data_IF_398142525334
#
_entry.id   IF_398142525334
#
_cell.length_a   1.000
_cell.length_b   1.000
_cell.length_c   1.000
_cell.angle_alpha   90.00
_cell.angle_beta   90.00
_cell.angle_gamma   90.00
#
_symmetry.space_group_name_H-M   'P 1'
#
loop_
_entity.id
_entity.type
_entity.pdbx_description
1 polymer ?
#
# COMPACT_ATOMS: atom_id res chain seq x y z
N UNK A 1 -27.94 -17.65 -6.69
CA UNK A 1 -26.28 -17.04 -6.19
C UNK A 1 -25.31 -16.91 -7.36
N UNK A 2 -24.52 -18.46 -6.70
CA UNK A 2 -23.17 -18.89 -6.98
C UNK A 2 -23.29 -18.82 -8.69
N UNK A 3 -23.88 -19.10 -9.51
CA UNK A 3 -23.97 -18.93 -10.68
C UNK A 3 -24.44 -17.75 -11.52
N UNK A 4 -25.04 -16.90 -11.37
CA UNK A 4 -24.81 -15.24 -11.70
C UNK A 4 -23.33 -14.31 -10.90
N UNK A 5 -22.86 -14.92 -10.16
CA UNK A 5 -21.64 -14.36 -9.49
C UNK A 5 -20.32 -15.34 -10.49
N UNK A 6 -20.75 -16.29 -10.77
CA UNK A 6 -19.75 -17.00 -11.82
C UNK A 6 -19.78 -16.52 -13.17
N UNK A 7 -20.93 -16.14 -13.86
CA UNK A 7 -21.31 -15.14 -14.78
C UNK A 7 -20.85 -13.87 -15.21
N UNK A 8 -21.10 -13.14 -14.00
CA UNK A 8 -20.39 -11.65 -13.75
C UNK A 8 -18.69 -11.78 -13.76
N UNK A 9 -18.47 -12.47 -12.73
CA UNK A 9 -16.93 -13.01 -13.27
C UNK A 9 -16.23 -13.07 -14.30
N UNK A 10 -16.98 -14.11 -14.87
CA UNK A 10 -16.76 -14.58 -16.02
C UNK A 10 -16.78 -13.12 -17.50
N UNK A 11 -17.88 -12.31 -17.42
CA UNK A 11 -18.29 -11.15 -18.33
C UNK A 11 -17.28 -10.01 -17.83
N UNK A 12 -16.95 -9.64 -16.55
CA UNK A 12 -16.19 -9.02 -15.65
C UNK A 12 -14.93 -9.48 -15.04
N UNK A 13 -14.00 -9.69 -16.21
CA UNK A 13 -12.87 -10.62 -15.25
C UNK A 13 -11.80 -9.65 -15.21
N UNK A 14 -11.47 -8.30 -15.41
CA UNK A 14 -11.21 -7.16 -14.99
C UNK A 14 -11.95 -6.80 -14.01
N UNK A 15 -12.96 -6.31 -13.70
CA UNK A 15 -13.38 -5.86 -12.54
C UNK A 15 -13.45 -6.55 -11.35
N UNK A 16 -13.17 -7.92 -11.40
CA UNK A 16 -13.17 -9.76 -10.38
C UNK A 16 -12.00 -9.00 -10.13
N UNK A 17 -11.04 -9.06 -10.96
CA UNK A 17 -9.29 -8.48 -10.89
C UNK A 17 -9.23 -7.80 -9.27
N UNK A 18 -10.03 -6.19 -10.07
CA UNK A 18 -10.04 -5.11 -9.06
C UNK A 18 -10.41 -5.50 -8.39
N UNK A 19 -11.40 -5.94 -7.61
CA UNK A 19 -12.33 -6.67 -6.59
C UNK A 19 -11.49 -7.03 -5.63
N UNK A 20 -10.52 -8.14 -6.15
CA UNK A 20 -9.71 -8.92 -5.76
C UNK A 20 -8.57 -8.33 -4.82
N UNK A 21 -7.55 -7.48 -5.68
CA UNK A 21 -7.09 -6.45 -5.64
C UNK A 21 -6.89 -5.69 -4.39
N UNK A 22 -8.35 -4.84 -3.99
CA UNK A 22 -8.70 -4.46 -3.07
C UNK A 22 -8.81 -4.72 -1.68
N UNK A 23 -9.61 -6.01 -1.90
CA UNK A 23 -9.33 -7.05 -1.34
C UNK A 23 -8.12 -7.34 -0.63
N UNK A 24 -7.33 -7.83 -1.43
CA UNK A 24 -5.92 -8.23 -0.58
C UNK A 24 -5.40 -6.53 0.20
N UNK A 25 -5.56 -5.51 -0.94
CA UNK A 25 -4.92 -4.91 0.26
C UNK A 25 -5.58 -4.12 1.23
N UNK A 26 -6.38 -4.06 1.50
CA UNK A 26 -7.61 -3.99 3.05
C UNK A 26 -7.08 -4.92 3.92
N UNK A 27 -6.95 -6.47 3.43
CA UNK A 27 -6.61 -7.63 4.38
C UNK A 27 -4.85 -7.18 4.70
N UNK A 28 -3.96 -6.97 3.73
CA UNK A 28 -3.10 -6.69 4.28
C UNK A 28 -2.86 -5.19 4.94
N UNK A 29 -3.48 -4.71 4.71
CA UNK A 29 -3.50 -3.31 5.87
C UNK A 29 -3.75 -3.16 7.32
N UNK A 30 -4.57 -4.67 7.34
CA UNK A 30 -5.25 -4.62 8.99
C UNK A 30 -3.76 -5.72 9.33
N UNK A 31 -3.25 -6.61 8.38
CA UNK A 31 -2.01 -7.37 8.69
C UNK A 31 -0.94 -5.75 9.25
N UNK A 32 -0.96 -5.32 8.59
CA UNK A 32 0.07 -4.41 8.62
C UNK A 32 -0.15 -3.66 10.14
N UNK A 33 -1.43 -3.36 10.10
CA UNK A 33 -1.86 -2.26 11.65
C UNK A 33 -1.36 -3.20 12.80
N UNK A 34 -1.82 -4.87 12.42
CA UNK A 34 -2.09 -5.48 13.74
C UNK A 34 -0.70 -5.71 14.02
N UNK A 35 0.47 -6.13 13.40
CA UNK A 35 2.35 -6.07 13.40
C UNK A 35 2.37 -4.63 14.11
N UNK A 36 2.10 -3.59 12.96
CA UNK A 36 2.24 -2.58 13.72
C UNK A 36 2.46 -1.89 15.15
N UNK A 37 1.01 -2.67 15.92
CA UNK A 37 0.40 -2.01 17.44
C UNK A 37 1.44 -3.17 18.01
N UNK A 38 1.83 -4.20 17.82
CA UNK A 38 2.29 -5.22 18.49
C UNK A 38 3.88 -4.80 18.81
N UNK A 39 4.25 -4.84 17.65
CA UNK A 39 5.59 -3.85 17.60
C UNK A 39 6.04 -2.76 18.74
N UNK A 40 4.68 -1.86 18.76
CA UNK A 40 4.78 -0.16 18.73
C UNK A 40 4.73 -0.57 20.34
N UNK A 41 3.86 -1.12 20.73
CA UNK A 41 3.41 -1.14 21.91
C UNK A 41 3.93 -2.02 22.90
N UNK A 42 4.14 -3.29 22.45
CA UNK A 42 4.83 -4.71 23.28
C UNK A 42 6.40 -4.54 23.07
N UNK A 43 6.81 -4.96 21.82
CA UNK A 43 8.95 -4.94 21.61
C UNK A 43 9.37 -3.77 21.83
N UNK A 44 9.08 -2.59 21.23
CA UNK A 44 9.50 -1.35 20.76
C UNK A 44 8.90 -0.16 22.16
N UNK A 45 8.23 -0.88 23.01
CA UNK A 45 7.25 0.25 23.71
C UNK A 45 8.90 1.28 24.30
N UNK A 46 9.90 0.38 25.10
CA UNK A 46 11.14 1.42 25.68
C UNK A 46 11.68 2.34 25.03
N UNK A 47 11.64 1.74 23.29
CA UNK A 47 12.49 2.81 22.12
C UNK A 47 11.58 3.99 21.83
N UNK A 48 10.69 3.98 22.48
CA UNK A 48 9.46 5.22 22.26
C UNK A 48 9.79 6.52 22.68
N UNK A 49 10.74 6.37 23.57
CA UNK A 49 11.28 7.24 24.43
C UNK A 49 12.88 8.46 23.70
N UNK A 50 13.14 6.69 23.11
CA UNK A 50 14.25 7.36 22.19
C UNK A 50 14.18 8.07 21.23
N UNK A 51 14.54 9.20 20.59
CA UNK A 51 14.47 10.67 19.67
C UNK A 51 15.44 9.81 18.39
N UNK A 52 15.07 9.80 17.53
CA UNK A 52 16.30 9.67 15.75
C UNK A 52 16.92 10.76 15.82
N UNK A 53 18.12 10.83 15.36
CA UNK A 53 18.94 11.89 15.77
C UNK A 53 18.74 12.55 13.99
N UNK A 54 19.10 13.36 13.71
CA UNK A 54 19.16 13.56 12.56
C UNK A 54 19.30 13.36 11.27
N UNK A 55 18.02 13.15 10.60
CA UNK A 55 18.21 12.40 9.49
C UNK A 55 16.64 12.77 9.02
N UNK A 56 17.06 13.84 7.37
CA UNK A 56 15.92 14.53 6.85
C UNK A 56 14.92 13.81 6.20
N UNK A 57 15.26 12.50 5.93
CA UNK A 57 14.70 11.82 5.19
C UNK A 57 13.43 10.92 6.41
N UNK A 58 14.07 10.85 7.38
CA UNK A 58 12.92 9.91 8.64
C UNK A 58 12.14 11.51 8.83
N UNK A 59 12.94 12.79 9.35
CA UNK A 59 11.78 13.66 9.35
C UNK A 59 10.93 14.12 8.29
N UNK A 60 10.95 13.98 6.72
CA UNK A 60 10.68 14.11 5.85
C UNK A 60 9.35 13.23 6.10
N UNK A 61 9.39 12.43 6.45
CA UNK A 61 8.51 11.18 6.86
C UNK A 61 7.17 10.98 7.82
N UNK A 62 7.95 11.96 8.60
CA UNK A 62 7.20 12.23 10.36
C UNK A 62 7.76 11.51 11.26
N UNK A 63 8.74 10.67 10.65
CA UNK A 63 9.23 10.13 12.19
C UNK A 63 10.34 10.02 13.27
N UNK A 64 9.91 10.52 14.63
CA UNK A 64 10.66 11.43 15.45
C UNK A 64 11.56 10.41 16.60
N UNK A 65 10.77 8.87 16.58
CA UNK A 65 11.18 7.92 17.61
C UNK A 65 11.15 7.00 17.09
N UNK A 66 12.80 6.08 17.72
CA UNK A 66 13.46 5.25 17.06
C UNK A 66 11.96 3.90 17.75
N UNK A 67 11.50 3.38 18.11
CA UNK A 67 10.41 2.87 18.16
C UNK A 67 9.29 2.73 17.62
N UNK A 68 8.79 3.36 17.19
CA UNK A 68 7.96 3.50 15.96
C UNK A 68 8.92 3.73 14.75
N UNK A 69 10.19 3.86 14.49
CA UNK A 69 10.66 3.81 13.12
C UNK A 69 10.51 2.59 12.88
N UNK A 70 11.08 1.69 13.74
CA UNK A 70 11.07 0.15 13.62
C UNK A 70 10.00 -0.54 13.67
N UNK A 71 8.92 -0.28 14.71
CA UNK A 71 7.92 -0.68 14.34
C UNK A 71 7.07 -0.57 12.99
N UNK A 72 7.19 1.17 12.40
CA UNK A 72 6.75 1.38 11.04
C UNK A 72 7.70 0.41 10.16
N UNK A 73 8.89 0.27 10.25
CA UNK A 73 9.45 -0.61 8.67
C UNK A 73 9.15 -1.77 8.72
N UNK A 74 9.16 -2.65 10.12
CA UNK A 74 9.10 -3.87 10.04
C UNK A 74 7.43 -4.10 9.60
N UNK A 75 6.51 -3.32 10.03
CA UNK A 75 5.14 -3.44 9.46
C UNK A 75 5.44 -2.97 8.11
N UNK A 76 5.61 -2.05 7.57
CA UNK A 76 5.01 -1.82 6.22
C UNK A 76 5.94 -2.75 5.11
N UNK A 77 7.27 -3.52 5.87
CA UNK A 77 7.77 -4.47 4.99
C UNK A 77 6.95 -5.62 5.42
N UNK A 78 6.26 -6.56 6.07
CA UNK A 78 5.64 -7.39 6.23
C UNK A 78 4.48 -7.20 5.48
N UNK A 79 3.72 -5.96 5.68
CA UNK A 79 2.20 -5.63 4.78
C UNK A 79 2.25 -5.21 3.33
N UNK A 80 3.50 -4.77 2.60
CA UNK A 80 3.46 -5.04 1.35
C UNK A 80 4.22 -6.55 1.13
N UNK A 81 4.68 -7.36 1.80
CA UNK A 81 5.29 -8.39 1.32
C UNK A 81 4.00 -9.12 1.50
N UNK A 82 3.45 -9.53 2.13
CA UNK A 82 2.27 -10.38 2.17
C UNK A 82 1.32 -9.65 0.85
N UNK A 83 0.51 -8.70 0.64
CA UNK A 83 0.15 -7.98 -0.80
C UNK A 83 0.61 -8.60 -1.71
N UNK A 84 2.42 -8.47 -1.99
CA UNK A 84 2.95 -9.12 -3.33
C UNK A 84 2.35 -10.31 -3.31
N UNK A 85 3.10 -10.97 -2.25
CA UNK A 85 2.40 -12.45 -2.33
C UNK A 85 0.79 -12.83 -2.74
N UNK A 86 -0.05 -12.31 -2.12
CA UNK A 86 -1.17 -12.72 -2.21
C UNK A 86 -1.90 -12.22 -3.60
N UNK A 87 -1.41 -11.03 -3.90
CA UNK A 87 -1.24 -10.67 -5.38
C UNK A 87 -1.02 -11.51 -6.70
N UNK A 88 0.48 -12.14 -6.33
CA UNK A 88 0.73 -12.91 -7.15
C UNK A 88 0.46 -14.48 -7.21
N UNK A 89 -0.14 -14.83 -5.84
CA UNK A 89 -1.15 -16.03 -5.97
C UNK A 89 -2.41 -16.20 -6.32
N UNK A 90 -3.26 -14.99 -6.00
CA UNK A 90 -4.89 -15.28 -5.66
C UNK A 90 -4.92 -14.52 -6.60
N UNK A 91 -4.66 -12.69 -6.99
CA UNK A 91 -5.56 -11.87 -7.86
C UNK A 91 -4.86 -12.33 -9.52
N UNK A 92 -3.40 -12.53 -9.57
CA UNK A 92 -2.89 -12.23 -10.97
C UNK A 92 -3.01 -13.95 -11.51
N UNK A 93 -2.25 -14.84 -10.79
CA UNK A 93 -1.69 -15.65 -10.71
C UNK A 93 -0.24 -15.86 -11.78
N UNK A 94 0.96 -14.98 -11.38
CA UNK A 94 1.67 -14.78 -12.18
C UNK A 94 2.75 -15.85 -12.39
N UNK A 95 3.46 -16.16 -13.65
CA UNK A 95 4.41 -16.64 -13.97
C UNK A 95 5.58 -15.78 -14.08
N UNK A 96 5.53 -14.67 -14.02
CA UNK A 96 6.85 -13.80 -14.46
C UNK A 96 7.80 -14.09 -13.85
N UNK A 97 9.17 -13.77 -14.17
CA UNK A 97 10.69 -13.88 -13.54
C UNK A 97 10.43 -13.44 -11.97
N UNK A 98 10.37 -14.42 -10.57
CA UNK A 98 10.31 -13.81 -9.34
C UNK A 98 10.78 -12.86 -8.94
N UNK A 99 12.71 -12.28 -9.55
CA UNK A 99 13.33 -11.59 -9.12
C UNK A 99 12.81 -10.02 -9.42
N UNK A 100 12.89 -10.20 -10.96
CA UNK A 100 12.15 -9.01 -11.88
C UNK A 100 10.78 -8.53 -11.18
N UNK A 101 9.88 -9.51 -10.90
CA UNK A 101 8.78 -8.75 -10.02
C UNK A 101 8.90 -8.10 -8.76
N UNK A 102 9.81 -8.52 -7.50
CA UNK A 102 10.01 -8.04 -6.66
C UNK A 102 10.67 -6.34 -7.11
N UNK A 103 11.52 -6.51 -7.92
CA UNK A 103 12.10 -5.17 -7.64
C UNK A 103 11.47 -3.91 -8.26
N UNK A 104 10.56 -4.31 -9.21
CA UNK A 104 9.65 -3.04 -9.90
C UNK A 104 8.44 -3.06 -8.79
N UNK A 105 8.13 -4.50 -7.85
CA UNK A 105 7.22 -4.05 -6.98
C UNK A 105 7.73 -2.91 -5.86
N UNK A 106 8.81 -3.36 -5.56
CA UNK A 106 10.05 -2.64 -4.55
C UNK A 106 9.81 -1.16 -4.62
N UNK A 107 10.13 -0.63 -6.43
CA UNK A 107 10.41 0.45 -6.41
C UNK A 107 9.30 1.17 -6.57
N UNK A 108 7.92 0.33 -7.07
CA UNK A 108 6.32 0.91 -6.99
C UNK A 108 6.19 1.18 -5.61
N UNK A 109 6.09 1.00 -4.34
CA UNK A 109 5.86 0.84 -3.10
C UNK A 109 6.69 2.06 -2.58
N UNK A 110 8.19 2.38 -3.44
CA UNK A 110 8.95 3.64 -2.45
C UNK A 110 8.38 4.55 -3.04
N UNK A 111 8.24 5.13 -4.59
CA UNK A 111 7.58 5.76 -5.49
C UNK A 111 6.62 6.33 -4.33
N UNK A 112 5.48 5.58 -4.68
CA UNK A 112 4.46 5.81 -3.72
C UNK A 112 4.39 6.11 -2.60
N UNK A 113 5.35 5.89 -1.50
CA UNK A 113 5.43 6.13 -0.40
C UNK A 113 5.72 7.50 -0.39
N UNK A 114 6.55 7.81 -1.20
CA UNK A 114 7.17 9.33 -1.23
C UNK A 114 6.24 10.38 -1.76
N UNK A 115 5.18 9.96 -3.28
CA UNK A 115 4.38 10.10 -3.47
C UNK A 115 3.19 10.94 -2.67
N UNK A 116 2.90 10.13 -1.71
CA UNK A 116 1.53 9.72 -0.41
C UNK A 116 1.87 11.17 0.52
N UNK A 117 3.37 10.55 1.29
CA UNK A 117 4.01 12.10 1.83
C UNK A 117 4.26 13.46 1.42
N UNK A 118 4.29 13.28 0.23
CA UNK A 118 4.07 15.14 -0.64
C UNK A 118 2.94 15.29 -0.52
N UNK A 119 2.09 14.45 -1.22
CA UNK A 119 1.11 15.10 -2.01
C UNK A 119 0.05 15.27 -0.44
N UNK A 120 -0.18 14.57 0.60
CA UNK A 120 -0.93 14.44 1.42
C UNK A 120 -0.08 15.80 2.76
N UNK A 121 0.92 16.22 2.82
CA UNK A 121 1.39 17.62 2.68
C UNK A 121 1.06 18.64 1.98
N UNK A 122 1.51 18.86 0.87
CA UNK A 122 0.71 19.88 -0.06
C UNK A 122 -1.10 19.88 -0.25
N UNK A 123 -1.96 18.83 -0.07
CA UNK A 123 -3.35 18.42 -0.03
C UNK A 123 -3.56 19.51 1.66
N UNK A 124 -3.06 18.75 2.77
CA UNK A 124 -2.98 19.55 3.90
C UNK A 124 -2.68 21.05 3.86
N UNK A 125 -2.03 21.53 3.35
CA UNK A 125 -1.68 22.76 3.07
C UNK A 125 -2.52 23.88 2.32
N UNK A 126 -2.87 23.38 1.65
CA UNK A 126 -3.53 23.94 0.23
C UNK A 126 -5.00 23.83 0.77
N UNK A 127 -5.95 23.13 1.66
CA UNK A 127 -6.90 22.77 2.88
C UNK A 127 -6.71 24.17 3.60
N UNK A 128 -5.76 23.72 4.66
CA UNK A 128 -5.39 24.97 5.65
C UNK A 128 -5.27 27.13 5.28
N UNK A 129 -4.64 26.40 4.03
CA UNK A 129 -4.76 28.19 3.05
C UNK A 129 -6.06 28.82 2.53
N UNK A 130 -6.84 27.76 2.39
CA UNK A 130 -8.18 28.27 1.97
C UNK A 130 -9.34 27.94 3.00
N UNK A 131 -8.97 27.88 4.45
CA UNK A 131 -10.04 28.32 5.57
C UNK A 131 -10.86 27.15 5.40
N UNK A 132 -10.72 26.15 4.92
CA UNK A 132 -11.36 24.48 5.00
C UNK A 132 -11.66 23.96 6.28
N UNK A 133 -10.65 24.02 7.25
CA UNK A 133 -10.03 23.57 8.44
C UNK A 133 -11.52 22.89 9.12
N UNK A 134 -12.36 21.81 8.24
CA UNK A 134 -13.18 20.69 8.89
C UNK A 134 -12.85 19.79 8.90
N UNK A 135 -13.08 18.89 10.15
CA UNK A 135 -13.18 17.27 9.73
C UNK A 135 -13.12 16.70 8.85
N UNK A 136 -14.61 16.70 8.05
CA UNK A 136 -14.94 16.34 7.11
C UNK A 136 -13.91 16.45 5.86
N UNK A 137 -13.52 17.70 6.07
CA UNK A 137 -12.61 18.34 4.49
C UNK A 137 -11.28 17.48 4.74
N UNK A 138 -10.50 17.11 6.11
CA UNK A 138 -9.65 16.42 6.50
C UNK A 138 -9.86 14.83 5.86
N UNK A 139 -11.00 14.33 6.74
CA UNK A 139 -10.93 12.98 6.06
C UNK A 139 -11.52 12.78 4.68
N UNK A 140 -12.00 13.37 3.64
CA UNK A 140 -12.08 13.33 2.35
C UNK A 140 -10.37 13.64 1.90
N UNK A 141 -10.01 14.27 2.39
CA UNK A 141 -8.39 14.68 2.07
C UNK A 141 -7.77 13.36 1.66
N UNK A 142 -7.85 13.13 3.65
CA UNK A 142 -6.88 11.72 3.74
C UNK A 142 -7.59 10.24 2.85
N UNK A 143 -8.74 10.37 2.37
CA UNK A 143 -9.37 9.58 0.94
C UNK A 143 -8.76 9.59 0.02
N UNK A 144 -8.86 10.80 -0.95
CA UNK A 144 -7.78 11.35 -1.84
C UNK A 144 -6.64 10.83 -2.03
N UNK A 145 -5.63 11.12 -0.86
CA UNK A 145 -4.48 10.59 -1.02
C UNK A 145 -3.88 9.04 -0.77
N UNK A 146 -5.00 8.39 -0.09
CA UNK A 146 -4.76 6.94 0.07
C UNK A 146 -5.60 6.26 -1.86
N UNK A 147 -6.57 7.04 -1.78
CA UNK A 147 -7.04 6.68 -2.95
C UNK A 147 -6.68 6.93 -4.56
N UNK A 148 -5.77 7.79 -4.82
CA UNK A 148 -5.09 8.55 -5.98
C UNK A 148 -3.58 7.04 -6.20
N UNK A 149 -3.19 6.49 -5.73
CA UNK A 149 -2.05 5.94 -6.16
C UNK A 149 -2.77 4.33 -6.58
N UNK A 150 -3.83 3.99 -6.20
CA UNK A 150 -4.40 3.06 -7.13
C UNK A 150 -4.98 3.19 -8.69
N UNK A 151 -4.44 4.51 -9.13
CA UNK A 151 -4.56 5.12 -10.59
C UNK A 151 -3.41 4.06 -11.54
N UNK A 152 -2.18 3.91 -10.69
CA UNK A 152 -1.14 3.25 -10.91
C UNK A 152 -0.79 1.91 -10.31
N UNK A 153 -1.19 1.82 -9.19
CA UNK A 153 -0.62 0.66 -8.20
C UNK A 153 -1.05 -0.80 -8.97
N UNK A 154 -2.75 -0.39 -9.27
CA UNK A 154 -3.49 -1.51 -10.29
C UNK A 154 -2.71 -1.74 -11.33
N UNK A 155 -2.65 -0.35 -12.32
CA UNK A 155 -2.40 -1.10 -14.06
C UNK A 155 -0.53 -1.77 -13.47
N UNK A 156 0.38 -1.03 -12.89
CA UNK A 156 1.50 -1.49 -12.75
C UNK A 156 1.76 -3.29 -12.22
N UNK A 157 0.50 -3.73 -10.93
CA UNK A 157 0.13 -4.82 -10.62
C UNK A 157 0.03 -5.73 -11.63
N UNK A 158 -0.88 -5.04 -12.16
CA UNK A 158 -1.81 -6.02 -13.26
C UNK A 158 -1.12 -6.49 -14.45
N UNK A 159 -0.15 -5.47 -15.00
CA UNK A 159 0.52 -5.35 -16.25
C UNK A 159 2.30 -5.39 -16.96
N UNK A 160 2.43 -5.08 -15.43
CA UNK A 160 4.31 -4.65 -15.42
C UNK A 160 4.78 -6.08 -14.08
N UNK A 161 3.76 -6.23 -13.22
CA UNK A 161 4.62 -7.07 -11.94
C UNK A 161 4.36 -8.47 -12.16
N UNK A 162 2.52 -8.57 -11.94
CA UNK A 162 2.47 -9.90 -11.82
C UNK A 162 1.31 -10.21 -13.51
N UNK A 163 2.67 -9.95 -14.36
CA UNK A 163 2.17 -10.75 -15.84
C UNK A 163 2.25 -12.01 -15.96
N UNK A 164 1.07 -12.62 -16.53
CA UNK A 164 1.16 -14.23 -17.40
C UNK A 164 2.23 -14.06 -18.03
N UNK A 165 2.68 -14.95 -18.30
CA UNK A 165 3.61 -15.57 -19.46
C UNK A 165 2.87 -15.77 -20.58
N UNK A 166 2.23 -15.11 -21.70
CA UNK A 166 1.24 -15.89 -22.42
C UNK A 166 1.98 -17.28 -23.01
N UNK A 167 1.46 -18.69 -22.34
CA UNK A 167 1.30 -19.73 -22.54
C UNK A 167 1.81 -19.75 -24.69
N UNK A 168 2.57 -20.16 -25.12
CA UNK A 168 3.18 -20.34 -26.74
C UNK A 168 2.39 -20.82 -27.35
N UNK A 169 0.89 -21.53 -27.26
CA UNK A 169 0.13 -22.17 -27.80
C UNK A 169 -0.69 -21.71 -27.26
N UNK A 170 -1.69 -20.44 -28.38
CA UNK A 170 -3.11 -20.03 -28.56
C UNK A 170 -3.22 -19.53 -29.80
#
# INVERSE_FOLDING_TARGET
MKKKLKEFTEKHSEIWKFIKFTFTGASTSVLELAVFMFLQYVVFKSLNAVPVTDNAFLAFLGIEYKGYMYSYAISAIIGYAAAYIMNRKLTFKADANPVFSTIIYALMVFLTIIFNTWFGAFLGTWVTNNGWNSVIVEMITKVIVMTVPTIWTYPLNRFVIHRKKKSADE
#
